data_IF_910042793180
#
_entry.id   IF_910042793180
#
_cell.length_a   1.000
_cell.length_b   1.000
_cell.length_c   1.000
_cell.angle_alpha   90.00
_cell.angle_beta   90.00
_cell.angle_gamma   90.00
#
_symmetry.space_group_name_H-M   'P 1'
#
loop_
_entity.id
_entity.type
_entity.pdbx_description
1 polymer ?
#
# COMPACT_ATOMS: atom_id res chain seq x y z
N UNK A 1 -8.60 -3.82 0.74
CA UNK A 1 -8.13 -3.34 -0.67
C UNK A 1 -8.46 -4.67 -1.86
N UNK A 2 -9.08 -4.99 -2.52
CA UNK A 2 -10.14 -5.66 -3.21
C UNK A 2 -9.12 -6.01 -4.53
N UNK A 3 -8.07 -5.33 -5.07
CA UNK A 3 -7.24 -5.58 -6.21
C UNK A 3 -5.85 -6.17 -6.27
N UNK A 4 -5.59 -6.57 -4.73
CA UNK A 4 -4.60 -7.35 -4.44
C UNK A 4 -5.05 -8.78 -4.33
N UNK A 5 -4.73 -9.76 -4.63
CA UNK A 5 -4.98 -11.33 -4.22
C UNK A 5 -5.19 -11.63 -2.92
N UNK A 6 -6.21 -12.16 -2.20
CA UNK A 6 -6.22 -12.83 -1.12
C UNK A 6 -5.71 -13.70 -0.72
N UNK A 7 -5.55 -14.13 0.63
CA UNK A 7 -4.45 -15.66 1.14
C UNK A 7 -5.08 -16.97 0.20
N UNK A 8 -6.32 -17.07 -0.23
CA UNK A 8 -6.18 -18.13 -1.17
C UNK A 8 -6.09 -18.09 -2.61
N UNK A 9 -5.79 -16.95 -3.13
CA UNK A 9 -5.62 -17.05 -4.47
C UNK A 9 -3.67 -16.82 -4.21
N UNK A 10 -3.09 -16.19 -3.79
CA UNK A 10 -1.58 -16.28 -3.20
C UNK A 10 -1.52 -17.64 -3.48
N UNK A 11 -1.45 -18.42 -2.37
CA UNK A 11 -1.82 -19.38 -2.45
C UNK A 11 -1.78 -20.29 -3.76
N UNK A 12 -2.74 -20.10 -3.84
CA UNK A 12 -2.92 -21.04 -5.40
C UNK A 12 -2.01 -20.96 -6.62
N UNK A 13 -1.64 -19.37 -6.48
CA UNK A 13 -0.57 -19.00 -7.51
C UNK A 13 0.53 -19.27 -7.36
N UNK A 14 1.15 -18.68 -5.98
CA UNK A 14 2.40 -19.51 -5.31
C UNK A 14 2.43 -21.43 -5.52
N UNK A 15 1.55 -21.87 -5.36
CA UNK A 15 1.63 -23.10 -5.66
C UNK A 15 1.38 -23.31 -7.20
N UNK A 16 0.46 -23.01 -8.05
CA UNK A 16 0.96 -23.64 -9.63
C UNK A 16 2.06 -22.90 -9.92
N UNK A 17 3.11 -21.41 -9.88
CA UNK A 17 4.23 -21.12 -10.35
C UNK A 17 5.32 -21.26 -10.06
N UNK A 18 5.52 -21.70 -8.29
CA UNK A 18 6.76 -21.78 -7.75
C UNK A 18 7.37 -20.89 -7.16
N UNK A 19 6.18 -19.41 -6.86
CA UNK A 19 6.88 -18.53 -6.28
C UNK A 19 6.63 -17.78 -5.08
N UNK A 20 7.72 -17.52 -4.50
CA UNK A 20 7.38 -16.74 -3.01
C UNK A 20 6.70 -15.71 -2.34
N UNK A 21 5.81 -15.91 -1.48
CA UNK A 21 4.78 -14.55 -1.02
C UNK A 21 4.98 -13.97 -0.03
N UNK A 22 6.47 -14.33 0.69
CA UNK A 22 6.42 -14.55 2.21
C UNK A 22 5.50 -14.93 2.54
N UNK A 23 5.74 -14.90 4.47
CA UNK A 23 4.64 -15.55 5.41
C UNK A 23 3.92 -14.15 5.90
N UNK A 24 2.61 -14.69 6.18
CA UNK A 24 1.30 -13.80 6.33
C UNK A 24 2.10 -13.15 8.04
N UNK A 25 2.43 -13.68 8.91
CA UNK A 25 2.63 -12.62 10.08
C UNK A 25 4.05 -12.11 10.58
N UNK A 26 4.73 -12.80 9.60
CA UNK A 26 6.12 -12.39 8.99
C UNK A 26 5.59 -10.72 8.24
N UNK A 27 5.03 -10.72 7.78
CA UNK A 27 4.87 -9.46 6.54
C UNK A 27 3.72 -8.52 7.44
N UNK A 28 3.20 -9.04 8.30
CA UNK A 28 1.78 -8.22 9.30
C UNK A 28 2.34 -7.57 10.34
N UNK A 29 3.32 -8.46 10.58
CA UNK A 29 4.29 -8.08 11.89
C UNK A 29 5.72 -7.09 11.57
N UNK A 30 6.08 -7.43 10.06
CA UNK A 30 6.62 -5.80 9.71
C UNK A 30 5.79 -4.77 9.43
N UNK A 31 4.46 -4.85 9.36
CA UNK A 31 3.70 -3.43 9.30
C UNK A 31 3.67 -2.69 10.23
N UNK A 32 3.40 -3.66 11.03
CA UNK A 32 3.17 -3.11 13.11
C UNK A 32 3.90 -2.61 13.59
N UNK A 33 5.43 -3.44 13.53
CA UNK A 33 6.31 -2.88 13.91
C UNK A 33 7.05 -1.64 13.65
N UNK A 34 7.10 -1.46 11.61
CA UNK A 34 7.39 0.48 11.44
C UNK A 34 6.58 0.60 12.23
N UNK A 35 5.39 1.12 12.72
CA UNK A 35 4.55 2.42 13.46
C UNK A 35 4.94 1.96 14.68
N UNK A 36 5.14 1.03 15.40
CA UNK A 36 5.37 1.20 16.93
C UNK A 36 6.90 1.19 17.09
N UNK A 37 7.42 0.71 16.55
CA UNK A 37 9.08 1.05 16.64
C UNK A 37 9.38 2.68 16.36
N UNK A 38 8.79 3.22 15.19
CA UNK A 38 8.91 4.88 15.24
C UNK A 38 7.60 5.85 16.36
N UNK A 39 6.90 5.20 16.91
CA UNK A 39 5.69 5.84 18.37
C UNK A 39 7.46 5.61 19.07
N UNK A 40 7.80 4.55 19.63
CA UNK A 40 8.55 4.64 20.52
C UNK A 40 9.98 5.18 20.62
N UNK A 41 10.49 5.33 19.38
CA UNK A 41 11.64 6.18 19.38
C UNK A 41 11.57 7.96 19.45
N UNK A 42 10.41 8.31 18.49
CA UNK A 42 10.04 9.77 18.31
C UNK A 42 9.01 10.30 19.62
N UNK A 43 8.42 9.01 20.53
CA UNK A 43 7.77 10.11 21.66
C UNK A 43 7.98 11.45 22.09
N UNK A 44 9.03 11.55 22.82
CA UNK A 44 9.41 12.23 23.79
C UNK A 44 10.25 13.22 22.60
N UNK A 45 9.99 13.64 21.81
CA UNK A 45 10.34 14.22 20.29
C UNK A 45 9.00 15.09 19.66
N UNK A 46 8.03 14.42 19.50
CA UNK A 46 6.96 14.73 18.53
C UNK A 46 5.58 14.89 19.72
N UNK A 47 5.76 14.32 20.96
CA UNK A 47 4.67 14.34 21.32
C UNK A 47 4.89 15.31 22.85
N UNK A 48 4.68 17.04 22.33
CA UNK A 48 4.85 18.21 23.03
C UNK A 48 3.91 18.57 24.60
N UNK A 49 4.14 18.79 25.34
CA UNK A 49 3.39 19.27 26.43
C UNK A 49 3.20 20.89 25.72
N UNK A 50 1.55 21.29 25.66
CA UNK A 50 0.85 22.52 25.18
C UNK A 50 1.09 23.66 25.91
N UNK A 51 0.57 24.44 25.69
CA UNK A 51 0.53 25.89 26.30
C UNK A 51 -0.26 26.06 27.91
N UNK A 52 -1.47 24.59 27.58
CA UNK A 52 -1.94 24.21 29.12
C UNK A 52 -1.62 22.98 29.80
N UNK A 53 -0.23 22.67 29.36
CA UNK A 53 0.49 21.68 30.39
C UNK A 53 -0.47 20.36 29.59
N UNK A 54 -1.09 20.48 28.78
CA UNK A 54 -1.67 18.62 28.07
C UNK A 54 -0.30 18.12 27.44
N UNK A 55 -0.42 17.16 27.12
CA UNK A 55 0.15 16.16 26.35
C UNK A 55 -0.86 16.38 24.67
N UNK A 56 0.14 16.99 23.93
CA UNK A 56 -0.23 16.98 22.05
C UNK A 56 0.06 16.03 21.58
N UNK A 57 -0.22 14.99 20.74
CA UNK A 57 0.14 14.40 20.25
C UNK A 57 0.28 14.31 18.36
N UNK A 58 -0.28 16.12 18.01
CA UNK A 58 -0.63 15.70 16.68
C UNK A 58 0.12 15.78 15.82
N UNK A 59 2.02 16.23 16.13
CA UNK A 59 3.23 16.20 15.20
C UNK A 59 3.19 14.28 15.42
N UNK A 60 3.22 13.68 16.08
CA UNK A 60 3.08 12.11 16.11
C UNK A 60 2.18 11.10 15.22
N UNK A 61 0.84 11.83 15.77
CA UNK A 61 -0.23 11.63 14.64
C UNK A 61 -0.03 11.43 12.89
N UNK A 62 0.27 13.15 12.66
CA UNK A 62 0.68 13.40 11.37
C UNK A 62 1.79 12.45 10.72
N UNK A 63 2.91 12.50 11.26
CA UNK A 63 4.02 11.54 11.29
C UNK A 63 3.74 10.04 10.63
N UNK A 64 2.81 9.70 11.66
CA UNK A 64 2.90 8.11 11.58
C UNK A 64 1.75 7.91 10.16
N UNK A 65 1.18 9.00 10.20
CA UNK A 65 -0.03 8.82 9.11
C UNK A 65 0.32 9.27 7.67
N UNK A 66 2.06 9.76 7.45
CA UNK A 66 2.50 9.58 6.46
C UNK A 66 3.56 8.46 6.18
N UNK A 67 3.31 8.03 7.26
CA UNK A 67 4.09 6.45 6.86
C UNK A 67 2.99 5.20 6.48
N UNK A 68 2.45 5.59 7.25
CA UNK A 68 0.73 5.10 6.66
C UNK A 68 0.46 4.85 5.04
N UNK A 69 0.39 6.47 4.88
CA UNK A 69 -0.17 6.90 3.32
C UNK A 69 0.80 6.34 2.61
N UNK A 70 2.22 6.02 2.67
CA UNK A 70 3.15 6.09 1.99
C UNK A 70 3.08 4.08 1.56
N UNK A 71 3.03 3.32 2.43
CA UNK A 71 2.42 1.97 2.55
C UNK A 71 1.56 1.50 1.39
N UNK A 72 0.34 2.79 1.83
CA UNK A 72 -0.94 2.50 1.04
C UNK A 72 -0.80 3.01 -0.36
N UNK A 73 -0.17 3.69 -0.58
CA UNK A 73 0.03 3.89 -2.29
C UNK A 73 1.24 3.12 -2.85
N UNK A 74 1.76 2.30 -1.69
CA UNK A 74 2.41 1.25 -2.58
C UNK A 74 2.12 -0.10 -2.80
N UNK A 75 1.39 -0.20 -1.78
CA UNK A 75 0.14 -1.65 -1.76
C UNK A 75 -0.69 -1.22 -3.02
N UNK A 76 -1.58 -0.23 -3.19
CA UNK A 76 -2.56 0.40 -4.33
C UNK A 76 -1.67 0.29 -5.64
N UNK A 77 -0.99 0.94 -6.12
CA UNK A 77 0.16 0.95 -7.07
C UNK A 77 0.63 -0.89 -7.56
N UNK A 78 0.94 -1.60 -6.53
CA UNK A 78 1.69 -3.29 -6.59
C UNK A 78 0.33 -3.84 -7.20
N UNK A 79 -1.00 -3.51 -6.30
CA UNK A 79 -2.38 -4.07 -6.43
C UNK A 79 -2.83 -3.64 -8.27
N UNK A 80 -2.75 -2.89 -8.20
CA UNK A 80 -3.25 -2.09 -9.74
C UNK A 80 -2.24 -2.72 -10.91
N UNK A 81 -1.02 -2.43 -10.79
CA UNK A 81 -0.09 -2.91 -11.67
C UNK A 81 -0.22 -4.84 -12.00
N UNK A 82 -0.65 -5.46 -10.92
CA UNK A 82 -0.77 -6.59 -10.98
C UNK A 82 -1.95 -6.86 -11.37
N UNK A 83 -3.26 -5.79 -11.22
CA UNK A 83 -4.80 -6.36 -12.27
C UNK A 83 -4.64 -5.91 -13.65
N UNK A 84 -3.73 -5.02 -13.57
CA UNK A 84 -3.38 -4.59 -15.17
C UNK A 84 -3.02 -5.60 -16.09
N UNK A 85 -1.87 -6.52 -15.28
CA UNK A 85 -1.49 -7.92 -16.15
C UNK A 85 -2.35 -8.85 -15.91
N UNK A 86 -2.91 -8.83 -15.21
CA UNK A 86 -4.04 -9.94 -15.04
C UNK A 86 -5.05 -9.79 -16.20
N UNK A 87 -5.72 -8.43 -16.47
CA UNK A 87 -6.18 -8.50 -17.79
C UNK A 87 -5.95 -8.15 -18.86
N UNK A 88 -4.49 -7.84 -19.37
CA UNK A 88 -3.90 -8.58 -20.48
C UNK A 88 -3.60 -9.83 -20.82
N UNK A 89 -3.35 -10.61 -19.74
CA UNK A 89 -3.29 -12.35 -19.68
C UNK A 89 -4.46 -12.80 -19.92
N UNK A 90 -5.78 -12.06 -19.41
CA UNK A 90 -7.05 -12.89 -19.63
C UNK A 90 -7.38 -12.52 -21.33
N UNK A 91 -7.30 -11.35 -21.45
CA UNK A 91 -7.21 -10.91 -23.09
C UNK A 91 -6.71 -11.69 -24.44
N UNK A 92 -5.55 -11.99 -23.79
CA UNK A 92 -4.83 -12.56 -24.48
C UNK A 92 -5.17 -14.40 -24.91
N UNK A 93 -5.92 -14.91 -23.78
CA UNK A 93 -6.24 -15.75 -23.32
C UNK A 93 -7.39 -15.88 -24.29
N UNK A 94 -7.96 -15.16 -24.62
CA UNK A 94 -9.63 -15.04 -24.61
C UNK A 94 -9.53 -14.75 -26.75
N UNK A 95 -10.26 -16.19 -27.24
CA UNK A 95 -9.92 -16.55 -28.69
C UNK A 95 -10.45 -15.29 -29.59
N UNK A 96 -11.49 -14.08 -29.24
CA UNK A 96 -12.30 -13.28 -29.50
C UNK A 96 -11.26 -11.94 -29.33
N UNK A 97 -10.63 -11.69 -28.72
CA UNK A 97 -9.91 -10.77 -28.46
C UNK A 97 -8.06 -10.98 -28.41
N UNK A 98 -7.90 -11.76 -28.69
CA UNK A 98 -6.76 -12.21 -29.08
C UNK A 98 -6.28 -11.86 -30.34
N UNK A 99 -5.44 -10.74 -31.14
CA UNK A 99 -4.97 -9.94 -32.37
C UNK A 99 -3.99 -11.66 -32.72
N UNK A 100 -2.86 -11.90 -31.85
CA UNK A 100 -1.75 -12.80 -32.09
C UNK A 100 -1.61 -13.97 -32.58
N UNK A 101 -2.92 -14.71 -32.38
CA UNK A 101 -3.15 -16.24 -32.58
C UNK A 101 -2.47 -16.79 -33.54
N UNK A 102 -1.79 -16.24 -34.60
CA UNK A 102 -0.66 -17.27 -34.90
C UNK A 102 0.56 -16.99 -34.38
N UNK A 103 1.18 -16.40 -33.41
CA UNK A 103 2.16 -16.39 -32.63
C UNK A 103 1.77 -17.19 -31.06
N UNK A 104 0.86 -17.89 -31.12
CA UNK A 104 0.40 -18.59 -29.55
C UNK A 104 0.45 -20.38 -30.21
N UNK A 105 0.71 -20.73 -31.49
CA UNK A 105 0.96 -21.71 -31.76
C UNK A 105 2.66 -22.66 -31.57
N UNK A 106 2.02 -23.43 -30.41
CA UNK A 106 3.03 -24.00 -29.85
C UNK A 106 4.29 -24.07 -30.91
N UNK A 107 5.48 -24.16 -30.88
CA UNK A 107 6.71 -24.56 -31.52
C UNK A 107 7.05 -25.63 -31.57
N UNK A 108 7.78 -26.42 -32.18
CA UNK A 108 8.25 -27.75 -32.33
C UNK A 108 8.80 -28.18 -30.91
N UNK A 109 9.39 -27.29 -29.93
CA UNK A 109 9.96 -27.52 -29.18
C UNK A 109 8.93 -27.68 -27.83
N UNK A 110 7.89 -26.95 -27.88
CA UNK A 110 6.42 -27.05 -26.79
C UNK A 110 6.82 -26.56 -25.72
N UNK A 111 7.57 -25.10 -25.85
CA UNK A 111 7.75 -24.26 -25.22
C UNK A 111 6.75 -23.34 -24.42
N UNK A 112 7.03 -22.16 -23.75
CA UNK A 112 5.90 -21.71 -22.97
C UNK A 112 5.66 -20.29 -24.65
N UNK A 113 4.24 -20.08 -24.93
CA UNK A 113 3.27 -19.29 -25.82
C UNK A 113 3.73 -17.91 -25.29
N UNK A 114 2.94 -16.94 -26.40
CA UNK A 114 2.81 -15.66 -25.93
C UNK A 114 1.58 -15.63 -24.74
N UNK A 115 0.80 -15.66 -24.96
CA UNK A 115 0.04 -16.18 -23.61
C UNK A 115 0.43 -16.65 -22.45
N UNK A 116 0.98 -17.75 -22.38
CA UNK A 116 1.57 -18.44 -20.95
C UNK A 116 3.09 -17.35 -20.04
N UNK A 117 3.59 -16.60 -21.10
CA UNK A 117 4.67 -15.83 -21.00
C UNK A 117 4.01 -15.15 -20.13
N UNK A 118 2.74 -13.94 -20.62
CA UNK A 118 1.59 -13.23 -19.93
C UNK A 118 1.09 -13.23 -18.87
N UNK A 119 0.36 -14.32 -18.68
CA UNK A 119 0.08 -15.49 -17.73
C UNK A 119 1.10 -15.62 -16.41
N UNK A 120 2.17 -15.92 -17.08
CA UNK A 120 3.17 -16.27 -16.01
C UNK A 120 4.07 -14.80 -15.37
N UNK A 121 3.94 -13.77 -16.33
CA UNK A 121 4.01 -12.24 -15.81
C UNK A 121 2.95 -11.94 -14.87
N UNK A 122 1.78 -12.10 -15.27
CA UNK A 122 0.79 -11.83 -14.49
C UNK A 122 0.64 -12.00 -12.74
N UNK A 123 1.35 -13.46 -12.97
CA UNK A 123 1.09 -13.81 -12.11
C UNK A 123 2.19 -13.98 -10.90
N UNK A 124 3.52 -13.47 -11.51
CA UNK A 124 4.65 -12.84 -11.00
C UNK A 124 4.02 -11.67 -10.10
N UNK A 125 3.51 -11.49 -10.07
CA UNK A 125 3.55 -9.53 -9.48
C UNK A 125 2.28 -9.93 -8.76
N UNK A 126 1.67 -11.10 -8.37
CA UNK A 126 0.90 -11.30 -7.07
C UNK A 126 1.56 -11.10 -5.78
N UNK A 127 2.33 -12.07 -5.85
CA UNK A 127 3.43 -12.11 -4.30
C UNK A 127 4.00 -10.57 -3.97
N UNK A 128 4.23 -10.00 -4.99
CA UNK A 128 4.37 -8.31 -4.37
C UNK A 128 3.11 -7.46 -4.50
N UNK A 129 1.94 -7.45 -4.72
CA UNK A 129 0.30 -6.86 -4.51
C UNK A 129 0.30 -7.22 -3.01
N UNK A 130 0.23 -8.47 -2.79
CA UNK A 130 -0.21 -9.41 -1.61
C UNK A 130 0.56 -9.00 -0.73
N UNK A 131 2.41 -9.04 -0.97
CA UNK A 131 2.89 -8.71 0.24
C UNK A 131 3.04 -7.22 0.65
N UNK A 132 3.13 -6.87 0.24
CA UNK A 132 2.13 -5.06 -0.06
C UNK A 132 1.42 -4.57 0.88
N UNK A 133 -0.03 -5.05 0.51
CA UNK A 133 -0.98 -5.08 1.12
C UNK A 133 -1.35 -5.68 2.42
N UNK A 134 -0.46 -6.87 3.02
CA UNK A 134 -0.47 -7.35 3.96
C UNK A 134 0.03 -6.01 5.05
N UNK A 135 1.61 -6.27 4.75
CA UNK A 135 2.39 -4.67 5.71
C UNK A 135 1.89 -3.38 5.52
N UNK A 136 0.66 -3.05 4.15
CA UNK A 136 0.04 -2.22 4.59
C UNK A 136 -1.08 -2.05 5.44
N UNK A 137 -1.93 -3.36 5.75
CA UNK A 137 -3.07 -3.53 6.91
C UNK A 137 -2.42 -3.35 8.15
N UNK A 138 -1.01 -4.13 8.63
CA UNK A 138 -0.38 -4.20 9.43
C UNK A 138 0.03 -2.48 10.19
N UNK A 139 0.73 -1.85 9.33
CA UNK A 139 0.86 -0.57 9.65
C UNK A 139 -0.60 0.07 10.05
N UNK A 140 -1.70 -0.10 9.57
CA UNK A 140 -3.36 0.62 9.09
C UNK A 140 -3.44 0.35 10.83
N UNK A 141 -3.21 -0.95 11.38
CA UNK A 141 -3.86 -1.72 12.27
C UNK A 141 -3.26 -1.01 13.66
N UNK A 142 -1.60 -1.11 13.45
CA UNK A 142 -0.44 0.12 14.48
C UNK A 142 -0.75 0.87 14.77
N UNK A 143 -1.43 2.09 13.98
CA UNK A 143 -1.63 3.08 13.76
C UNK A 143 -3.04 3.80 14.45
N UNK A 144 -4.00 2.62 14.22
CA UNK A 144 -5.46 2.66 14.99
C UNK A 144 -5.16 2.31 16.53
N UNK A 145 -4.37 1.29 16.75
CA UNK A 145 -4.08 0.98 18.14
C UNK A 145 -3.65 1.97 19.28
N UNK A 146 -2.67 2.68 18.22
CA UNK A 146 -1.24 3.68 19.31
C UNK A 146 -2.24 5.32 18.87
N UNK A 147 -3.31 5.68 17.84
CA UNK A 147 -3.74 6.47 18.22
C UNK A 147 -5.16 6.99 18.09
N UNK A 148 -5.67 5.59 18.18
CA UNK A 148 -7.14 5.57 19.01
C UNK A 148 -7.83 5.67 17.11
N UNK A 149 -7.77 5.96 16.26
CA UNK A 149 -8.67 6.12 15.09
C UNK A 149 -8.04 5.65 13.99
N UNK A 150 -8.66 4.86 13.15
CA UNK A 150 -8.62 4.84 11.54
C UNK A 150 -7.98 5.74 11.09
N UNK A 151 -6.69 5.79 10.66
CA UNK A 151 -5.90 6.45 9.44
C UNK A 151 -7.30 6.98 8.59
N UNK A 152 -6.63 8.34 7.80
CA UNK A 152 -7.44 8.60 6.61
C UNK A 152 -6.54 9.12 5.61
N UNK A 153 -6.71 9.04 4.62
CA UNK A 153 -6.04 10.13 3.38
C UNK A 153 -5.96 11.54 3.71
N UNK A 154 -4.96 12.29 3.69
CA UNK A 154 -4.51 13.32 3.92
C UNK A 154 -5.26 14.54 2.76
N UNK A 155 -6.08 14.85 3.08
CA UNK A 155 -7.39 15.71 2.65
C UNK A 155 -6.43 17.67 2.71
N UNK A 156 -6.07 17.54 1.97
CA UNK A 156 -4.98 19.78 1.96
C UNK A 156 -6.21 20.34 2.08
N UNK A 157 -7.11 20.65 3.33
CA UNK A 157 -8.23 21.59 4.25
C UNK A 157 -7.59 23.19 3.07
N UNK A 158 -8.34 23.55 2.24
CA UNK A 158 -7.87 24.53 1.63
C UNK A 158 -8.38 26.13 2.42
N UNK A 159 -9.51 25.81 3.34
CA UNK A 159 -9.91 27.06 4.27
C UNK A 159 -9.32 27.79 5.00
N UNK A 160 -8.25 28.40 4.94
CA UNK A 160 -7.46 29.53 5.28
C UNK A 160 -8.80 30.28 6.23
N UNK A 161 -9.24 29.90 7.62
CA UNK A 161 -10.22 30.86 8.44
C UNK A 161 -10.17 32.38 8.13
N UNK A 162 -10.76 33.28 7.93
CA UNK A 162 -11.12 34.88 8.02
C UNK A 162 -9.83 34.93 9.37
N UNK A 163 -9.66 34.64 10.58
CA UNK A 163 -9.24 34.59 11.67
C UNK A 163 -7.72 33.94 11.88
N UNK A 164 -7.49 33.49 11.02
CA UNK A 164 -5.95 32.55 11.03
C UNK A 164 -5.27 34.01 10.14
N UNK A 165 -5.73 34.65 9.02
CA UNK A 165 -5.08 35.59 8.36
C UNK A 165 -5.18 36.58 9.23
N UNK A 166 -5.79 37.24 9.74
CA UNK A 166 -6.36 38.47 11.00
C UNK A 166 -4.65 37.88 11.82
N UNK A 167 -4.28 36.37 12.62
CA UNK A 167 -3.61 36.70 13.52
C UNK A 167 -2.36 36.25 13.35
N UNK A 168 -1.95 35.77 11.62
CA UNK A 168 -0.36 35.62 11.20
C UNK A 168 0.19 36.84 11.05
N UNK A 169 -1.16 38.26 10.40
CA UNK A 169 -1.17 39.89 10.47
C UNK A 169 -0.25 40.29 11.78
N UNK A 170 -0.73 39.78 12.96
CA UNK A 170 -0.35 40.64 13.88
C UNK A 170 0.54 39.57 14.68
N UNK A 171 1.24 38.51 14.83
CA UNK A 171 2.43 38.11 14.53
C UNK A 171 3.53 38.07 14.11
N UNK A 172 3.90 38.41 12.55
CA UNK A 172 4.63 38.81 12.06
C UNK A 172 5.42 40.54 12.34
N UNK A 173 4.40 41.10 13.06
CA UNK A 173 4.41 42.50 14.06
C UNK A 173 5.76 42.23 14.95
N UNK A 174 5.97 41.21 15.71
CA UNK A 174 6.32 40.44 17.02
C UNK A 174 7.46 39.85 17.02
N UNK A 175 7.58 39.06 15.87
CA UNK A 175 8.76 38.67 15.91
C UNK A 175 10.07 39.83 15.37
#
# INVERSE_FOLDING_TARGET
>A
MPLAPNDDKIAAIVQHFGFEAGDYDELMGAGLSMIRDQYTLLEDVLVVTDFRGERNFKAMEMHLGRIVDGLIRSAYGAANFYENKRQIARDEQNSFSNESRDEDRQGIDGGENRVDRAVRFAAQQAPKAYALAVMAQGACDAYRELIGEDWKPYVKDNARSLTENVRAAQWGAVL
#
